data_IF_085901698645
#
_entry.id   IF_085901698645
#
_cell.length_a   1.000
_cell.length_b   1.000
_cell.length_c   1.000
_cell.angle_alpha   90.00
_cell.angle_beta   90.00
_cell.angle_gamma   90.00
#
_symmetry.space_group_name_H-M   'P 1'
#
loop_
_entity.id
_entity.type
_entity.pdbx_description
1 polymer ?
#
# COMPACT_ATOMS: atom_id res chain seq x y z
N UNK A 1 -13.06 2.68 0.22
CA UNK A 1 -13.44 1.71 -0.87
C UNK A 1 -13.05 -0.05 -0.71
N UNK A 2 -13.61 -0.77 -0.13
CA UNK A 2 -13.27 -2.05 0.42
C UNK A 2 -12.64 -2.83 -0.75
N UNK A 3 -11.33 -3.42 -1.11
CA UNK A 3 -10.89 -4.48 -1.86
C UNK A 3 -11.02 -5.68 -1.31
N UNK A 4 -12.11 -6.39 -1.70
CA UNK A 4 -11.89 -7.51 -0.28
C UNK A 4 -11.81 -8.91 -1.06
N UNK A 5 -11.10 -9.82 0.07
CA UNK A 5 -10.52 -10.81 -0.48
C UNK A 5 -11.28 -11.89 -1.42
N UNK A 6 -11.33 -12.37 -2.88
CA UNK A 6 -12.53 -13.18 -3.26
C UNK A 6 -12.64 -14.45 -2.25
N UNK A 7 -13.78 -14.54 -2.44
CA UNK A 7 -14.85 -15.89 -1.66
C UNK A 7 -14.57 -16.96 -2.25
N UNK A 8 -14.50 -16.72 -4.05
CA UNK A 8 -14.60 -18.08 -5.05
C UNK A 8 -13.69 -18.24 -6.30
N UNK A 9 -13.55 -19.21 -6.26
CA UNK A 9 -12.67 -19.24 -7.58
C UNK A 9 -11.59 -19.63 -7.74
N UNK A 10 -10.62 -19.05 -8.85
CA UNK A 10 -9.19 -19.55 -8.52
C UNK A 10 -8.39 -17.93 -7.72
N UNK A 11 -7.59 -18.60 -7.01
CA UNK A 11 -7.94 -17.01 -5.57
C UNK A 11 -8.26 -16.93 -5.02
N UNK A 12 -9.30 -17.67 -4.74
CA UNK A 12 -10.52 -17.78 -3.71
C UNK A 12 -9.30 -17.74 -1.93
N UNK A 13 -9.70 -16.77 -1.20
CA UNK A 13 -9.17 -16.51 0.39
C UNK A 13 -7.69 -15.92 0.31
N UNK A 14 -7.22 -15.48 -1.17
CA UNK A 14 -6.23 -14.68 -1.70
C UNK A 14 -5.81 -14.03 -2.23
N UNK A 15 -6.68 -13.75 -3.55
CA UNK A 15 -6.71 -12.70 -4.08
C UNK A 15 -7.63 -11.76 -4.10
N UNK A 16 -7.52 -10.23 -4.38
CA UNK A 16 -7.77 -9.62 -4.31
C UNK A 16 -9.20 -9.02 -5.40
N UNK A 17 -10.37 -8.95 -4.69
CA UNK A 17 -11.64 -8.78 -5.74
C UNK A 17 -11.85 -7.60 -6.28
N UNK A 18 -11.44 -7.69 -7.27
CA UNK A 18 -11.08 -6.30 -8.18
C UNK A 18 -12.56 -5.64 -8.70
N UNK A 19 -13.44 -6.56 -8.70
CA UNK A 19 -14.69 -5.95 -9.36
C UNK A 19 -15.45 -4.29 -8.78
N UNK A 20 -14.79 -4.03 -7.68
CA UNK A 20 -15.28 -2.48 -6.96
C UNK A 20 -14.34 -1.71 -8.02
N UNK A 21 -12.97 -1.59 -8.30
CA UNK A 21 -12.41 -1.26 -9.15
C UNK A 21 -12.92 -1.44 -10.60
N UNK A 22 -13.02 -2.09 -10.74
CA UNK A 22 -13.60 -2.02 -12.76
C UNK A 22 -15.22 -1.55 -12.59
N UNK A 23 -16.26 -1.87 -11.51
CA UNK A 23 -17.18 -0.88 -11.63
C UNK A 23 -16.91 0.80 -11.42
N UNK A 24 -16.06 1.04 -10.76
CA UNK A 24 -15.32 2.23 -10.60
C UNK A 24 -14.84 2.91 -11.74
N UNK A 25 -13.66 1.69 -12.46
CA UNK A 25 -13.08 2.45 -13.99
C UNK A 25 -14.26 2.44 -14.86
N UNK A 26 -15.58 1.73 -14.91
CA UNK A 26 -16.25 1.88 -15.90
C UNK A 26 -17.25 3.31 -15.37
N UNK A 27 -17.57 3.87 -14.31
CA UNK A 27 -18.13 4.61 -14.35
C UNK A 27 -17.56 6.06 -14.46
N UNK A 28 -16.25 5.99 -14.01
CA UNK A 28 -15.45 7.41 -14.39
C UNK A 28 -15.36 7.23 -15.76
N UNK A 29 -15.25 6.67 -16.59
CA UNK A 29 -15.24 6.58 -18.08
C UNK A 29 -16.72 6.94 -18.89
N UNK A 30 -17.40 6.23 -17.68
CA UNK A 30 -18.45 6.69 -18.40
C UNK A 30 -19.09 7.99 -18.07
N UNK A 31 -18.70 9.09 -17.24
CA UNK A 31 -18.90 10.18 -16.71
C UNK A 31 -17.85 10.96 -16.84
N UNK A 32 -17.07 10.91 -17.71
CA UNK A 32 -15.55 11.73 -18.23
C UNK A 32 -16.49 11.98 -19.53
N UNK A 33 -15.88 13.58 -19.36
CA UNK A 33 -15.95 14.38 -20.76
C UNK A 33 -14.39 14.99 -21.50
N UNK A 34 -13.34 14.75 -20.68
CA UNK A 34 -12.42 15.57 -20.72
C UNK A 34 -11.31 14.64 -20.01
N UNK A 35 -10.00 15.13 -20.56
CA UNK A 35 -8.74 14.04 -20.37
C UNK A 35 -8.66 14.08 -18.67
N UNK A 36 -8.26 12.46 -18.25
CA UNK A 36 -7.97 12.91 -16.18
C UNK A 36 -7.21 12.24 -16.05
N UNK A 37 -6.28 12.56 -14.90
CA UNK A 37 -5.41 11.73 -13.59
C UNK A 37 -6.26 11.28 -13.06
N UNK A 38 -5.86 10.00 -12.83
CA UNK A 38 -6.72 8.90 -12.04
C UNK A 38 -6.17 8.20 -10.85
N UNK A 39 -6.01 8.24 -9.79
CA UNK A 39 -4.81 8.05 -8.73
C UNK A 39 -5.39 6.99 -7.79
N UNK A 40 -4.86 5.76 -7.99
CA UNK A 40 -5.27 4.93 -7.39
C UNK A 40 -4.50 5.26 -5.68
N UNK A 41 -5.89 4.91 -4.80
CA UNK A 41 -4.86 5.44 -3.37
C UNK A 41 -5.42 4.18 -2.19
N UNK A 42 -5.32 2.62 -2.99
CA UNK A 42 -5.40 1.22 -1.85
C UNK A 42 -4.29 1.10 -1.28
N UNK A 43 -4.69 0.24 -0.15
CA UNK A 43 -3.79 -0.69 0.91
C UNK A 43 -3.74 -1.61 0.04
N UNK A 44 -4.04 -2.63 -0.87
CA UNK A 44 -3.78 -3.81 -1.34
C UNK A 44 -3.80 -3.86 -2.87
N UNK A 45 -2.79 -2.98 -3.65
CA UNK A 45 -2.87 -2.66 -5.06
C UNK A 45 -2.06 -3.69 -5.62
N UNK A 46 -3.04 -5.05 -5.97
CA UNK A 46 -1.86 -6.16 -6.79
C UNK A 46 -2.84 -5.47 -8.56
N UNK A 47 -2.18 -5.31 -9.36
CA UNK A 47 -2.54 -4.82 -10.95
C UNK A 47 -3.85 -4.14 -11.05
N UNK A 48 -4.01 -3.05 -9.64
CA UNK A 48 -4.85 -2.13 -9.49
C UNK A 48 -4.94 -1.24 -10.95
N UNK A 49 -3.85 -0.66 -10.85
CA UNK A 49 -3.45 0.12 -11.98
C UNK A 49 -3.69 -0.03 -13.35
N UNK A 50 -2.81 -1.54 -13.68
CA UNK A 50 -3.29 -2.15 -14.76
C UNK A 50 -4.76 -2.45 -15.36
N UNK A 51 -5.53 -2.93 -14.38
CA UNK A 51 -6.59 -3.30 -14.40
C UNK A 51 -7.63 -1.74 -15.08
N UNK A 52 -7.21 -0.62 -14.50
CA UNK A 52 -8.11 0.48 -14.66
C UNK A 52 -7.37 1.09 -16.12
N UNK A 53 -6.19 0.32 -15.92
CA UNK A 53 -5.76 1.56 -17.29
C UNK A 53 -6.48 0.62 -18.59
N UNK A 54 -6.86 -1.14 -18.76
CA UNK A 54 -6.88 -1.77 -19.19
C UNK A 54 -8.72 -1.26 -19.89
N UNK A 55 -9.19 -0.78 -18.63
CA UNK A 55 -10.33 -0.48 -18.83
C UNK A 55 -11.06 0.69 -19.33
N UNK A 56 -10.49 2.00 -18.45
CA UNK A 56 -10.49 3.26 -19.16
C UNK A 56 -10.02 3.63 -20.62
N UNK A 57 -8.55 2.56 -21.09
CA UNK A 57 -8.49 2.81 -22.71
C UNK A 57 -9.54 1.36 -23.77
N UNK A 58 -10.61 0.67 -23.06
CA UNK A 58 -11.23 0.12 -24.07
C UNK A 58 -11.58 0.76 -24.80
N UNK A 59 -12.03 -0.15 -25.84
CA UNK A 59 -13.02 0.02 -27.16
C UNK A 59 -12.45 1.97 -27.85
N UNK A 60 -13.58 2.65 -28.75
CA UNK A 60 -12.72 3.81 -29.06
C UNK A 60 -13.34 4.86 -28.09
N UNK A 61 -12.29 5.06 -27.47
CA UNK A 61 -11.76 6.12 -26.24
C UNK A 61 -11.66 7.48 -26.74
N UNK A 62 -11.65 8.32 -26.85
CA UNK A 62 -11.29 9.57 -27.25
C UNK A 62 -10.51 10.33 -26.24
N UNK A 63 -10.94 10.09 -24.85
CA UNK A 63 -10.49 10.86 -23.62
C UNK A 63 -8.97 10.09 -23.29
N UNK A 64 -7.79 10.49 -22.85
CA UNK A 64 -6.87 10.07 -22.42
C UNK A 64 -6.91 10.20 -20.99
N UNK A 65 -6.47 9.33 -20.27
CA UNK A 65 -6.27 8.62 -18.88
C UNK A 65 -4.83 8.81 -18.37
N UNK A 66 -4.52 9.59 -17.32
CA UNK A 66 -3.50 8.82 -16.90
C UNK A 66 -3.48 8.40 -15.25
N UNK A 67 -2.69 7.29 -15.22
CA UNK A 67 -2.74 6.74 -14.37
C UNK A 67 -1.92 6.78 -13.18
N UNK A 68 -1.89 6.78 -12.29
CA UNK A 68 -0.90 6.85 -10.74
C UNK A 68 -1.24 6.31 -9.50
N UNK A 69 -0.23 5.44 -9.08
CA UNK A 69 -0.33 4.99 -7.93
C UNK A 69 -0.23 5.80 -7.06
N UNK A 70 -0.62 5.71 -5.58
CA UNK A 70 -0.12 6.82 -4.61
C UNK A 70 -0.81 5.63 -3.29
N UNK A 71 0.07 4.90 -2.84
CA UNK A 71 0.39 3.69 -1.97
C UNK A 71 -0.75 4.66 -0.92
N UNK A 72 -1.62 4.09 0.33
CA UNK A 72 -1.91 4.97 1.57
C UNK A 72 -0.82 4.32 2.95
N UNK A 73 -0.37 4.70 3.89
CA UNK A 73 0.61 3.84 4.58
C UNK A 73 0.25 4.64 5.91
N UNK A 74 -1.54 4.89 6.61
CA UNK A 74 -1.74 5.06 7.54
C UNK A 74 -1.60 3.92 8.49
N UNK A 75 -1.77 4.16 9.85
CA UNK A 75 -2.07 3.30 10.52
C UNK A 75 -3.34 3.77 11.62
N UNK A 76 -4.08 2.44 11.93
CA UNK A 76 -5.31 2.96 12.20
C UNK A 76 -5.13 3.48 13.55
N UNK A 77 -5.79 4.67 14.32
CA UNK A 77 -6.19 5.07 15.38
C UNK A 77 -4.52 6.56 15.42
N UNK A 78 -4.64 6.19 13.69
CA UNK A 78 -3.25 7.79 13.69
C UNK A 78 -3.36 8.92 12.50
N UNK A 79 -4.82 8.42 12.10
CA UNK A 79 -5.03 8.86 10.31
C UNK A 79 -5.05 10.03 9.62
N UNK A 80 -5.11 11.31 10.95
CA UNK A 80 -5.33 12.63 10.45
C UNK A 80 -3.52 12.96 10.40
N UNK A 81 -3.09 12.55 11.93
CA UNK A 81 -1.88 12.63 12.13
C UNK A 81 -0.63 12.22 10.75
N UNK A 82 -1.12 10.95 10.16
CA UNK A 82 -0.15 10.29 9.26
C UNK A 82 -0.49 11.19 7.92
N UNK A 83 -1.89 11.95 7.69
CA UNK A 83 -2.03 12.36 6.63
C UNK A 83 -1.50 13.67 6.91
N UNK A 84 -1.13 14.49 7.98
CA UNK A 84 -0.45 15.46 8.07
C UNK A 84 0.96 15.70 8.34
N UNK A 85 1.64 14.75 8.89
CA UNK A 85 2.86 14.34 8.82
C UNK A 85 3.07 12.81 8.48
N UNK A 86 3.18 12.92 7.59
CA UNK A 86 3.82 11.32 6.52
C UNK A 86 4.98 11.26 6.75
N UNK A 87 5.30 10.04 6.95
CA UNK A 87 6.83 9.25 7.04
C UNK A 87 7.58 9.22 5.67
N UNK A 88 6.66 9.36 4.46
CA UNK A 88 7.04 9.22 3.00
C UNK A 88 5.20 9.06 2.40
N UNK A 89 5.30 10.07 1.39
CA UNK A 89 4.41 9.72 0.08
C UNK A 89 5.16 9.25 -0.74
N UNK A 90 4.31 8.24 -1.63
CA UNK A 90 4.77 7.32 -3.07
C UNK A 90 4.11 7.93 -3.95
N UNK A 91 4.48 7.86 -4.87
CA UNK A 91 4.00 8.56 -5.91
C UNK A 91 4.48 7.34 -7.52
N UNK A 92 3.29 6.43 -7.61
CA UNK A 92 3.89 5.58 -9.41
C UNK A 92 3.14 6.19 -10.48
N UNK A 93 3.93 5.98 -11.46
CA UNK A 93 3.60 6.66 -12.82
C UNK A 93 4.40 5.46 -13.98
N UNK A 94 3.15 5.23 -14.72
CA UNK A 94 4.00 5.00 -16.28
C UNK A 94 5.37 6.43 -16.40
N UNK A 95 6.27 5.49 -17.30
CA UNK A 95 7.74 6.15 -17.38
C UNK A 95 7.28 6.88 -18.92
N UNK A 96 6.25 7.55 -19.15
CA UNK A 96 5.71 7.95 -20.83
C UNK A 96 5.86 9.58 -20.41
N UNK A 97 6.21 10.77 -21.30
CA UNK A 97 5.98 11.92 -20.92
C UNK A 97 4.79 12.89 -20.36
N UNK A 98 3.27 12.31 -20.80
CA UNK A 98 2.07 12.46 -20.24
C UNK A 98 2.18 11.83 -18.90
N UNK A 99 2.70 10.61 -18.51
CA UNK A 99 2.63 10.05 -17.15
C UNK A 99 3.63 11.06 -16.03
N UNK A 100 4.74 11.36 -16.63
CA UNK A 100 5.81 11.86 -16.21
C UNK A 100 5.24 13.44 -15.80
N UNK A 101 4.38 14.09 -16.62
CA UNK A 101 3.34 15.27 -16.32
C UNK A 101 2.70 15.27 -15.30
N UNK A 102 1.81 13.77 -15.70
CA UNK A 102 0.95 13.57 -13.94
C UNK A 102 1.02 13.49 -13.04
N UNK A 103 1.97 12.86 -12.37
CA UNK A 103 2.79 12.26 -11.52
C UNK A 103 3.73 13.89 -10.77
N UNK A 104 4.32 14.75 -12.03
CA UNK A 104 4.39 16.43 -11.51
C UNK A 104 3.12 16.72 -10.89
N UNK A 105 2.25 16.63 -11.39
CA UNK A 105 0.91 17.47 -10.72
C UNK A 105 0.62 17.01 -9.18
N UNK A 106 0.88 15.67 -9.02
CA UNK A 106 0.13 15.29 -7.67
C UNK A 106 1.42 15.72 -6.62
N UNK A 107 2.99 15.38 -7.12
CA UNK A 107 3.87 15.83 -6.58
C UNK A 107 3.85 17.34 -5.86
N UNK A 108 3.21 18.24 -6.97
CA UNK A 108 2.85 19.77 -6.44
C UNK A 108 2.58 19.88 -5.37
N UNK A 109 0.86 19.01 -5.90
CA UNK A 109 -0.21 19.02 -4.53
C UNK A 109 0.70 18.57 -3.35
N UNK A 110 1.60 17.25 -2.95
CA UNK A 110 1.49 17.56 -2.16
C UNK A 110 2.51 17.84 -1.46
N UNK A 111 3.73 18.94 -2.03
CA UNK A 111 5.19 19.89 -1.62
C UNK A 111 4.15 20.79 -1.00
N UNK A 112 2.70 21.43 -1.15
CA UNK A 112 2.28 22.33 -0.03
C UNK A 112 2.82 21.92 1.24
N UNK A 113 2.42 20.80 1.72
CA UNK A 113 2.82 20.16 3.11
C UNK A 113 3.95 19.34 3.68
N UNK A 114 3.66 18.72 2.39
CA UNK A 114 4.56 17.58 2.92
C UNK A 114 6.21 17.86 1.93
N UNK A 115 7.45 18.04 3.12
CA UNK A 115 9.06 17.57 2.90
C UNK A 115 9.04 16.85 1.34
N UNK A 116 9.61 17.36 0.67
CA UNK A 116 10.52 16.94 -0.12
C UNK A 116 10.70 15.96 -0.27
N UNK A 117 12.08 15.64 0.85
CA UNK A 117 12.42 14.72 1.20
C UNK A 117 11.81 13.10 1.43
N UNK A 118 10.67 13.36 1.93
CA UNK A 118 9.62 12.93 2.25
C UNK A 118 8.60 12.12 1.21
N UNK A 119 8.89 13.03 -0.51
CA UNK A 119 8.26 12.84 -1.76
C UNK A 119 9.07 11.79 -1.94
N UNK A 120 8.36 10.85 -2.30
CA UNK A 120 9.23 9.14 -3.28
C UNK A 120 8.13 8.89 -4.69
N UNK A 121 9.27 9.47 -5.77
CA UNK A 121 7.86 9.36 -7.21
C UNK A 121 9.06 8.01 -7.85
N UNK A 122 8.34 7.14 -8.32
CA UNK A 122 8.78 5.48 -8.93
C UNK A 122 7.98 5.49 -10.54
N UNK A 123 8.36 4.60 -10.28
CA UNK A 123 7.53 3.66 -12.15
C UNK A 123 5.90 3.11 -11.34
N UNK A 124 5.52 2.77 -11.48
CA UNK A 124 4.00 2.44 -11.61
C UNK A 124 3.80 1.01 -9.87
N UNK A 125 4.72 -0.15 -10.96
CA UNK A 125 4.94 -1.25 -10.46
C UNK A 125 5.37 -1.11 -9.18
N UNK A 126 6.35 -0.30 -9.23
CA UNK A 126 7.17 -0.41 -7.77
C UNK A 126 6.79 0.58 -7.10
N UNK A 127 5.84 1.25 -7.43
CA UNK A 127 5.00 2.17 -6.43
C UNK A 127 3.64 1.26 -5.76
N UNK A 128 3.34 -0.37 -6.58
CA UNK A 128 2.17 -0.99 -5.55
C UNK A 128 2.83 -1.76 -5.13
N UNK A 129 3.70 -2.43 -5.56
CA UNK A 129 4.16 -3.47 -4.58
C UNK A 129 5.30 -2.99 -3.46
N UNK A 130 5.82 -1.95 -3.37
CA UNK A 130 6.48 -1.28 -2.03
C UNK A 130 5.77 -1.26 -1.02
N UNK A 131 3.99 -1.49 -1.36
CA UNK A 131 3.01 -0.95 -0.14
C UNK A 131 2.84 -2.52 0.44
N UNK A 132 3.02 -3.42 -0.95
CA UNK A 132 2.84 -5.13 -0.66
C UNK A 132 3.85 -5.66 0.70
N UNK A 133 5.60 -5.10 -0.14
CA UNK A 133 6.50 -5.65 0.81
C UNK A 133 6.70 -4.44 2.04
N UNK A 134 6.07 -3.63 1.84
CA UNK A 134 6.33 -2.81 3.59
C UNK A 134 5.57 -3.86 4.79
N UNK A 135 3.91 -3.71 4.05
CA UNK A 135 3.20 -4.56 4.65
C UNK A 135 3.75 -5.84 5.34
N UNK A 136 3.95 -6.87 4.26
CA UNK A 136 4.52 -8.12 4.39
C UNK A 136 6.03 -8.02 5.42
N UNK A 137 6.85 -6.52 5.38
CA UNK A 137 7.91 -7.04 6.60
C UNK A 137 7.52 -6.39 7.86
N UNK A 138 6.64 -5.81 7.74
CA UNK A 138 6.07 -5.66 9.35
C UNK A 138 5.27 -6.65 9.89
N UNK A 139 4.67 -7.50 8.93
CA UNK A 139 4.26 -8.83 9.55
C UNK A 139 5.38 -10.00 9.81
N UNK A 140 6.52 -10.13 9.15
CA UNK A 140 7.51 -10.58 9.23
C UNK A 140 8.30 -10.59 10.75
N UNK A 141 8.03 -8.65 11.03
CA UNK A 141 8.74 -8.58 12.75
C UNK A 141 7.90 -9.27 13.28
N UNK A 142 6.45 -9.12 13.22
CA UNK A 142 5.76 -9.26 14.26
C UNK A 142 6.28 -11.53 14.52
N UNK A 143 5.64 -11.56 13.10
CA UNK A 143 5.69 -13.17 13.32
C UNK A 143 7.31 -13.56 13.88
N UNK A 144 8.29 -12.79 13.82
CA UNK A 144 9.45 -13.35 14.33
C UNK A 144 9.76 -12.97 15.86
N UNK A 145 9.48 -12.21 16.57
CA UNK A 145 9.27 -12.03 17.57
C UNK A 145 7.98 -12.85 18.53
N UNK A 146 7.17 -13.34 17.72
CA UNK A 146 6.27 -14.52 18.49
C UNK A 146 6.87 -15.80 18.18
N UNK A 147 7.56 -16.10 17.21
CA UNK A 147 8.37 -17.18 17.17
C UNK A 147 9.59 -17.28 18.45
N UNK A 148 9.91 -16.45 18.89
CA UNK A 148 11.09 -16.16 19.80
C UNK A 148 10.19 -16.38 21.28
N UNK A 149 9.23 -15.70 21.30
CA UNK A 149 8.09 -15.65 22.10
C UNK A 149 8.16 -17.60 23.28
N UNK A 150 7.49 -18.38 21.89
CA UNK A 150 7.72 -19.66 22.24
C UNK A 150 8.86 -20.57 22.62
N UNK A 151 10.21 -19.67 22.36
CA UNK A 151 11.53 -20.02 22.81
C UNK A 151 11.60 -19.76 24.45
N UNK A 152 11.50 -18.71 24.36
CA UNK A 152 11.55 -17.82 25.51
C UNK A 152 10.50 -18.45 26.54
N UNK A 153 9.43 -19.11 26.48
CA UNK A 153 8.86 -19.92 27.57
C UNK A 153 9.63 -20.98 27.79
N UNK A 154 9.96 -22.18 26.79
CA UNK A 154 10.75 -22.81 27.00
C UNK A 154 11.79 -23.16 27.82
N UNK A 155 12.53 -22.21 27.83
CA UNK A 155 14.23 -21.32 28.05
C UNK A 155 14.45 -20.47 29.16
N UNK A 156 13.02 -20.32 30.06
CA UNK A 156 12.86 -19.32 31.41
C UNK A 156 13.24 -17.78 31.10
N UNK A 157 13.57 -17.44 29.46
CA UNK A 157 13.64 -16.23 29.34
C UNK A 157 12.49 -15.29 28.88
N UNK A 158 12.68 -13.99 28.98
CA UNK A 158 11.39 -12.90 29.20
C UNK A 158 11.51 -12.42 27.46
N UNK A 159 10.75 -12.76 26.82
CA UNK A 159 10.55 -12.21 25.27
C UNK A 159 10.42 -10.40 25.30
N UNK A 160 10.18 -9.61 26.13
CA UNK A 160 10.24 -8.20 26.28
C UNK A 160 11.83 -8.05 26.13
N UNK A 161 12.50 -9.10 27.51
CA UNK A 161 13.98 -8.26 27.35
C UNK A 161 14.56 -8.42 26.41
N UNK A 162 14.35 -9.77 25.52
CA UNK A 162 15.10 -9.72 24.34
C UNK A 162 14.61 -9.02 23.55
N UNK A 163 13.27 -8.83 22.99
CA UNK A 163 12.90 -8.00 22.23
C UNK A 163 13.33 -6.60 22.41
N UNK A 164 13.52 -6.01 23.84
CA UNK A 164 14.48 -4.26 24.40
C UNK A 164 15.76 -4.68 23.83
N UNK A 165 16.84 -5.70 23.74
CA UNK A 165 17.73 -5.75 23.62
C UNK A 165 18.10 -5.78 22.01
N UNK A 166 17.59 -6.81 21.36
CA UNK A 166 17.56 -6.68 19.66
C UNK A 166 17.00 -5.51 19.33
N UNK A 167 16.02 -4.38 19.86
CA UNK A 167 16.05 -3.36 18.70
C UNK A 167 16.27 -2.31 19.18
N UNK A 168 17.63 -2.54 20.33
CA UNK A 168 18.76 -1.15 20.55
C UNK A 168 19.59 -1.51 19.38
N UNK A 169 19.34 -2.28 18.55
CA UNK A 169 20.41 -2.07 17.32
C UNK A 169 19.62 -1.49 16.61
N UNK A 170 20.32 -0.40 15.63
CA UNK A 170 19.59 0.42 14.86
C UNK A 170 19.24 0.25 14.01
N UNK A 171 20.04 -1.03 12.98
CA UNK A 171 20.09 -1.85 12.15
C UNK A 171 18.49 -2.62 12.07
N UNK A 172 18.09 -3.04 13.29
CA UNK A 172 17.16 -4.08 13.92
C UNK A 172 15.70 -2.72 13.92
N UNK A 173 15.89 -1.81 14.76
CA UNK A 173 15.14 -0.38 15.21
C UNK A 173 13.54 -1.61 16.16
N UNK A 174 13.42 -0.91 17.00
CA UNK A 174 12.51 -1.57 18.20
C UNK A 174 10.96 -1.43 17.78
N UNK A 175 11.32 -0.91 16.80
CA UNK A 175 9.43 -0.81 16.75
C UNK A 175 8.82 -2.37 16.01
N UNK A 176 7.53 -2.91 16.32
CA UNK A 176 7.37 -3.76 16.12
C UNK A 176 7.61 -5.01 15.87
N UNK A 177 8.13 -5.37 17.17
CA UNK A 177 8.71 -6.25 17.95
C UNK A 177 8.54 -6.38 19.64
N UNK A 178 7.02 -5.84 19.41
CA UNK A 178 6.30 -6.42 20.73
C UNK A 178 5.66 -7.84 20.33
N UNK A 179 5.87 -8.87 20.87
CA UNK A 179 4.65 -9.99 20.81
C UNK A 179 3.08 -9.96 21.08
N UNK A 180 2.47 -10.44 20.14
CA UNK A 180 0.96 -10.33 20.36
C UNK A 180 0.28 -11.53 20.24
N UNK A 181 -0.59 -12.13 21.35
CA UNK A 181 -1.15 -13.19 20.82
C UNK A 181 -1.44 -13.76 20.07
N UNK A 182 -2.51 -13.24 19.30
CA UNK A 182 -3.17 -12.80 17.90
C UNK A 182 -2.70 -12.41 16.57
N UNK A 183 -2.65 -12.91 15.76
CA UNK A 183 -1.71 -12.00 14.06
C UNK A 183 -2.96 -11.42 13.54
N UNK A 184 -4.31 -11.40 13.63
CA UNK A 184 -5.28 -11.01 13.21
C UNK A 184 -5.27 -9.32 13.25
N UNK A 185 -4.53 -9.06 12.58
CA UNK A 185 -4.50 -7.58 11.81
C UNK A 185 -4.73 -7.52 10.17
N UNK A 186 -6.16 -7.37 9.97
CA UNK A 186 -6.61 -7.49 8.45
C UNK A 186 -5.62 -6.85 7.69
N UNK A 187 -4.78 -6.07 7.94
CA UNK A 187 -3.60 -5.62 6.53
C UNK A 187 -3.00 -6.63 6.26
N UNK A 188 -2.47 -7.10 7.44
CA UNK A 188 -1.39 -8.39 7.33
C UNK A 188 -2.05 -9.80 6.85
N UNK A 189 -3.10 -10.60 7.01
CA UNK A 189 -3.61 -11.80 6.30
C UNK A 189 -4.05 -11.36 5.35
N UNK A 190 -4.47 -10.18 4.83
CA UNK A 190 -4.74 -10.03 3.71
C UNK A 190 -4.18 -9.75 2.64
N UNK A 191 -2.41 -9.41 2.87
CA UNK A 191 -1.71 -9.56 2.10
C UNK A 191 -0.89 -10.94 1.25
N UNK A 192 -1.36 -11.88 2.08
CA UNK A 192 -1.08 -13.52 1.93
C UNK A 192 -1.91 -14.31 1.50
#
# INVERSE_FOLDING_TARGET
>A
MNTPTKNFGEGAGKAVDLQFIEQTARRIKENSSSNKIVVEKSTLPVRAAETLDTILHSGNNKIQFEILSNPEFMAEGTGIRDMEFPDRVLIGSKDTPTGLAARQKLFDLYSHWVPEKNLITTNLWSSELSKLVSNAFLAQRISSINSIAAICEATEADVTEVSNAVGRDSRIGAKFLKPVLDLEVPVFVKTF
#
